data_IF_610103564999
#
_entry.id   IF_610103564999
#
_cell.length_a   1.000
_cell.length_b   1.000
_cell.length_c   1.000
_cell.angle_alpha   90.00
_cell.angle_beta   90.00
_cell.angle_gamma   90.00
#
_symmetry.space_group_name_H-M   'P 1'
#
loop_
_entity.id
_entity.type
_entity.pdbx_description
1 polymer ?
#
# COMPACT_ATOMS: atom_id res chain seq x y z
N UNK A 1 22.64 17.74 -6.24
CA UNK A 1 22.30 17.17 -7.04
C UNK A 1 20.34 16.83 -7.50
N UNK A 2 19.24 17.90 -8.04
CA UNK A 2 17.99 17.41 -7.57
C UNK A 2 17.69 16.15 -8.57
N UNK A 3 17.26 15.17 -7.47
CA UNK A 3 16.49 14.07 -8.17
C UNK A 3 15.18 14.10 -8.73
N UNK A 4 15.30 14.21 -9.82
CA UNK A 4 14.11 13.99 -11.15
C UNK A 4 13.09 13.04 -10.42
N UNK A 5 13.10 12.14 -9.96
CA UNK A 5 12.14 10.82 -9.39
C UNK A 5 11.28 11.49 -7.97
N UNK A 6 11.83 12.82 -7.63
CA UNK A 6 11.47 13.25 -6.23
C UNK A 6 10.61 14.53 -6.66
N UNK A 7 11.38 15.53 -7.75
CA UNK A 7 10.75 16.50 -8.59
C UNK A 7 9.48 16.23 -8.77
N UNK A 8 9.16 15.15 -9.65
CA UNK A 8 7.90 14.55 -10.29
C UNK A 8 7.04 14.40 -9.56
N UNK A 9 7.32 14.19 -7.73
CA UNK A 9 6.22 13.85 -6.87
C UNK A 9 6.02 15.40 -6.10
N UNK A 10 6.80 16.50 -6.70
CA UNK A 10 6.51 17.90 -5.92
C UNK A 10 7.27 17.72 -4.93
N UNK A 11 8.46 16.86 -4.37
CA UNK A 11 9.59 16.91 -3.28
C UNK A 11 10.46 17.30 -3.53
N UNK A 12 10.46 18.43 -3.71
CA UNK A 12 12.19 19.45 -3.79
C UNK A 12 12.48 19.54 -2.53
N UNK A 13 13.98 18.10 -1.93
CA UNK A 13 14.38 18.10 -0.62
C UNK A 13 14.89 19.39 -0.60
N UNK A 14 15.94 19.98 -0.74
CA UNK A 14 16.53 21.04 -1.26
C UNK A 14 15.79 22.71 -1.01
N UNK A 15 14.27 22.97 -1.09
CA UNK A 15 13.57 23.90 -1.19
C UNK A 15 13.53 24.61 0.47
N UNK A 16 14.17 25.43 0.72
CA UNK A 16 13.78 25.94 2.11
C UNK A 16 11.91 26.17 2.35
N UNK A 17 11.48 26.59 1.24
CA UNK A 17 9.68 27.08 1.22
C UNK A 17 9.13 26.27 1.22
N UNK A 18 9.11 24.76 1.41
CA UNK A 18 8.48 23.62 1.46
C UNK A 18 8.82 23.02 2.57
N UNK A 19 7.10 22.69 3.39
CA UNK A 19 7.66 22.09 4.60
C UNK A 19 7.87 20.54 3.79
N UNK A 20 8.11 19.53 4.45
CA UNK A 20 8.56 18.07 4.38
C UNK A 20 8.58 17.21 5.46
N UNK A 21 8.00 16.52 6.13
CA UNK A 21 7.89 14.99 7.16
C UNK A 21 8.90 13.96 6.87
N UNK A 22 10.34 13.30 6.82
CA UNK A 22 10.65 12.35 6.62
C UNK A 22 10.76 11.54 7.66
N UNK A 23 10.37 10.12 7.24
CA UNK A 23 10.35 8.83 8.16
C UNK A 23 11.52 7.91 7.87
N UNK A 24 12.26 7.83 9.17
CA UNK A 24 13.74 7.38 9.10
C UNK A 24 13.78 5.84 9.62
N UNK A 25 13.11 4.80 8.73
CA UNK A 25 13.15 3.39 9.06
C UNK A 25 14.93 2.66 9.36
N UNK A 26 15.11 2.23 10.52
CA UNK A 26 16.52 1.53 10.22
C UNK A 26 16.30 0.30 9.21
N UNK A 27 17.71 0.32 9.17
CA UNK A 27 17.87 -1.36 8.03
C UNK A 27 17.42 -2.59 8.87
N UNK A 28 17.36 -2.94 10.04
CA UNK A 28 17.07 -3.56 10.44
C UNK A 28 15.68 -3.92 10.65
N UNK A 29 14.72 -2.55 10.42
CA UNK A 29 13.42 -2.89 10.43
C UNK A 29 12.81 -2.96 9.22
N UNK A 30 13.63 -2.49 8.12
CA UNK A 30 13.38 -2.71 7.01
C UNK A 30 13.58 -4.20 6.74
N UNK A 31 14.44 -4.78 6.94
CA UNK A 31 14.80 -5.91 6.41
C UNK A 31 13.98 -7.40 7.58
N UNK A 32 13.57 -6.89 8.52
CA UNK A 32 12.14 -7.31 9.12
C UNK A 32 11.06 -7.31 8.78
N UNK A 33 10.45 -6.40 7.87
CA UNK A 33 9.41 -5.85 7.64
C UNK A 33 9.24 -6.56 5.70
N UNK A 34 10.14 -6.63 5.24
CA UNK A 34 10.53 -7.78 3.77
C UNK A 34 10.51 -9.26 4.49
N UNK A 35 10.87 -9.65 5.45
CA UNK A 35 11.17 -11.00 5.60
C UNK A 35 9.70 -11.58 6.28
N UNK A 36 8.98 -10.53 6.87
CA UNK A 36 7.60 -10.81 7.16
C UNK A 36 6.70 -10.88 5.84
N UNK A 37 7.22 -9.87 5.58
CA UNK A 37 6.28 -9.67 4.21
C UNK A 37 6.10 -11.27 3.38
N UNK A 38 7.50 -11.29 2.87
CA UNK A 38 8.21 -12.83 2.02
C UNK A 38 7.30 -13.63 2.51
N UNK A 39 7.14 -14.28 3.90
CA UNK A 39 6.80 -15.39 4.84
C UNK A 39 5.55 -15.44 4.29
N UNK A 40 4.70 -14.31 4.51
CA UNK A 40 3.17 -14.01 4.13
C UNK A 40 3.02 -15.05 2.49
N UNK A 41 3.55 -14.07 2.01
CA UNK A 41 3.88 -14.56 0.38
C UNK A 41 3.74 -15.55 0.34
N UNK A 42 4.66 -16.40 1.00
CA UNK A 42 5.27 -17.86 0.67
C UNK A 42 3.94 -18.48 1.58
N UNK A 43 3.59 -18.28 2.68
CA UNK A 43 1.85 -18.96 3.17
C UNK A 43 1.06 -18.92 1.45
N UNK A 44 0.89 -18.27 0.80
CA UNK A 44 -0.11 -17.87 0.53
C UNK A 44 0.18 -18.34 -1.12
N UNK A 45 1.08 -18.57 -1.52
CA UNK A 45 1.77 -19.39 -2.62
C UNK A 45 1.61 -17.59 -3.53
N UNK A 46 1.89 -16.74 -3.06
CA UNK A 46 1.90 -15.54 -3.99
C UNK A 46 3.50 -15.06 -4.47
N UNK A 47 3.95 -15.21 -5.31
CA UNK A 47 4.75 -14.54 -6.44
C UNK A 47 4.73 -12.69 -6.35
N UNK A 48 5.95 -12.03 -5.63
CA UNK A 48 5.97 -10.32 -5.46
C UNK A 48 7.47 -9.99 -5.71
N UNK A 49 7.88 -9.32 -6.94
CA UNK A 49 9.18 -8.80 -6.99
C UNK A 49 9.13 -8.40 -5.32
N UNK A 50 10.49 -8.55 -5.28
CA UNK A 50 10.98 -7.83 -4.04
C UNK A 50 11.01 -6.41 -4.08
N UNK A 51 11.55 -5.75 -5.08
CA UNK A 51 11.44 -4.79 -5.68
C UNK A 51 10.41 -3.88 -5.23
N UNK A 52 8.89 -4.65 -5.38
CA UNK A 52 7.57 -3.85 -5.17
C UNK A 52 7.83 -3.73 -3.93
N UNK A 53 8.42 -4.43 -3.09
CA UNK A 53 8.19 -4.39 -1.32
C UNK A 53 9.20 -3.19 -0.87
N UNK A 54 10.38 -3.29 -1.41
CA UNK A 54 11.40 -2.07 -1.07
C UNK A 54 10.94 -1.03 -1.72
N UNK A 55 9.78 -0.97 -2.61
CA UNK A 55 9.79 0.66 -3.17
C UNK A 55 8.92 0.88 -2.05
N UNK A 56 7.77 0.21 -1.86
CA UNK A 56 7.09 0.43 -0.74
C UNK A 56 7.41 1.03 0.73
N UNK A 57 8.57 0.39 1.04
CA UNK A 57 9.46 1.09 2.15
C UNK A 57 9.88 2.18 1.98
N UNK A 58 10.18 2.31 0.73
CA UNK A 58 10.95 3.86 0.13
C UNK A 58 10.04 4.96 0.23
N UNK A 59 9.00 4.94 -0.28
CA UNK A 59 8.00 5.63 -1.07
C UNK A 59 6.98 5.79 0.20
N UNK A 60 6.35 5.02 1.23
CA UNK A 60 5.56 5.45 2.17
C UNK A 60 6.40 6.32 3.12
N UNK A 61 7.47 6.55 3.30
CA UNK A 61 8.27 7.62 3.99
C UNK A 61 8.38 9.45 3.99
N UNK A 62 7.80 9.66 2.58
CA UNK A 62 7.93 10.94 2.35
C UNK A 62 6.47 11.87 2.53
N UNK A 63 6.32 12.91 3.65
CA UNK A 63 4.96 13.51 3.49
C UNK A 63 5.31 15.02 2.93
N UNK A 64 4.68 15.47 1.75
CA UNK A 64 4.77 16.96 0.90
C UNK A 64 4.33 17.84 1.97
N UNK A 65 4.36 19.41 1.83
CA UNK A 65 3.63 20.72 2.17
C UNK A 65 3.30 20.15 3.61
N UNK A 66 4.16 20.02 4.17
CA UNK A 66 3.42 19.50 5.69
C UNK A 66 4.42 19.14 7.02
N UNK A 67 4.73 19.81 8.10
CA UNK A 67 5.40 19.35 9.09
C UNK A 67 4.23 19.00 10.03
N UNK A 68 4.34 17.42 10.45
CA UNK A 68 3.43 16.42 11.20
C UNK A 68 3.76 16.12 12.38
N UNK A 69 3.31 16.36 13.49
CA UNK A 69 3.44 16.02 14.83
C UNK A 69 3.74 14.74 14.71
N UNK A 70 4.43 14.33 15.75
CA UNK A 70 4.84 12.94 15.90
C UNK A 70 3.67 11.81 16.30
N UNK A 71 3.27 12.46 17.25
CA UNK A 71 1.91 11.47 17.50
C UNK A 71 0.75 11.53 16.27
N UNK A 72 0.57 11.79 15.47
CA UNK A 72 -0.14 11.77 14.40
C UNK A 72 -0.10 10.35 13.96
N UNK A 73 1.76 9.79 13.69
CA UNK A 73 1.76 8.65 12.94
C UNK A 73 1.51 7.67 14.05
N UNK A 74 1.53 7.78 15.13
CA UNK A 74 1.13 6.63 16.17
C UNK A 74 -0.30 6.61 17.30
N UNK A 75 -1.43 7.55 16.39
CA UNK A 75 -2.40 7.77 16.84
C UNK A 75 -3.61 7.13 16.26
N UNK A 76 -3.75 5.34 16.71
CA UNK A 76 -5.00 4.23 15.76
C UNK A 76 -6.16 4.94 15.40
N UNK A 77 -6.46 6.26 16.09
CA UNK A 77 -7.74 7.10 15.82
C UNK A 77 -7.93 7.49 14.54
N UNK A 78 -6.92 7.90 14.38
CA UNK A 78 -6.41 9.45 13.11
C UNK A 78 -6.54 8.14 11.77
N UNK A 79 -7.06 8.84 10.46
CA UNK A 79 -6.59 8.23 9.42
C UNK A 79 -5.49 7.70 8.90
N UNK A 80 -5.29 6.73 7.86
CA UNK A 80 -3.87 6.60 7.28
C UNK A 80 -3.49 7.41 6.81
N UNK A 81 -1.97 7.86 7.29
CA UNK A 81 -1.79 9.40 6.20
C UNK A 81 -1.10 8.73 4.92
N UNK A 82 -1.16 9.36 3.80
CA UNK A 82 -0.84 8.83 2.73
C UNK A 82 0.27 9.81 2.11
N UNK A 83 1.70 9.45 1.91
CA UNK A 83 2.91 9.86 1.26
C UNK A 83 2.84 10.86 0.33
N UNK A 84 4.09 11.39 -0.28
CA UNK A 84 4.14 12.10 -1.68
C UNK A 84 3.91 11.06 -3.22
N UNK A 85 4.06 10.04 -2.68
CA UNK A 85 3.98 8.96 -3.37
C UNK A 85 2.45 8.11 -3.70
N UNK A 86 1.93 8.86 -2.78
CA UNK A 86 0.59 7.83 -2.48
C UNK A 86 0.27 6.46 -1.96
N UNK A 87 1.09 6.42 -1.19
CA UNK A 87 1.30 5.00 -0.03
C UNK A 87 1.09 5.57 1.40
N UNK A 88 -0.35 4.52 1.42
CA UNK A 88 -0.68 4.76 3.07
C UNK A 88 0.23 4.08 3.97
N UNK A 89 0.69 5.10 5.29
CA UNK A 89 1.26 4.64 6.49
C UNK A 89 0.01 4.53 7.15
N UNK A 90 -0.12 3.25 8.02
CA UNK A 90 -0.88 2.91 8.56
C UNK A 90 -0.83 3.31 10.07
N UNK A 91 -1.15 3.58 10.75
CA UNK A 91 -1.35 4.75 11.99
C UNK A 91 -1.78 3.35 12.98
N UNK A 92 -2.13 2.34 12.51
CA UNK A 92 -2.71 1.31 13.80
C UNK A 92 -1.71 0.38 13.95
N UNK A 93 -0.69 0.56 13.36
CA UNK A 93 0.69 -0.87 12.94
C UNK A 93 1.96 -0.61 13.08
N UNK A 94 2.08 1.48 12.49
CA UNK A 94 3.19 1.48 12.16
C UNK A 94 3.35 2.58 12.93
N UNK A 95 4.60 3.02 13.61
CA UNK A 95 5.14 3.89 14.93
C UNK A 95 6.72 4.28 14.89
N UNK A 96 6.64 5.75 14.85
CA UNK A 96 7.85 6.57 15.19
C UNK A 96 8.06 7.24 16.51
N UNK A 97 9.33 6.81 16.59
CA UNK A 97 9.63 7.84 17.96
C UNK A 97 9.18 9.04 18.17
N UNK A 98 9.02 9.13 19.29
CA UNK A 98 7.96 10.54 19.86
C UNK A 98 9.13 11.47 20.60
N UNK A 99 10.03 10.75 21.05
CA UNK A 99 10.80 11.71 21.77
C UNK A 99 12.17 11.90 21.27
N UNK A 100 12.15 11.27 20.15
CA UNK A 100 13.67 12.26 19.35
C UNK A 100 13.77 12.62 17.85
N UNK A 101 12.89 13.65 17.71
CA UNK A 101 12.84 14.37 16.52
C UNK A 101 14.43 14.95 15.85
N UNK A 102 14.16 14.86 14.52
CA UNK A 102 15.47 15.80 13.90
C UNK A 102 14.66 16.13 13.32
N UNK A 103 15.08 17.54 13.57
CA UNK A 103 14.62 19.07 12.97
C UNK A 103 15.22 19.28 11.64
N UNK A 104 14.76 19.82 11.07
CA UNK A 104 15.64 20.67 9.27
C UNK A 104 15.43 21.93 9.39
N UNK A 105 16.26 22.44 8.52
CA UNK A 105 15.50 24.02 7.94
C UNK A 105 14.34 23.74 7.15
N UNK A 106 13.86 22.65 6.46
CA UNK A 106 12.70 22.66 5.72
C UNK A 106 11.87 21.75 6.23
N UNK A 107 11.84 21.46 7.69
CA UNK A 107 10.85 20.29 8.34
C UNK A 107 11.67 19.39 9.26
N UNK A 108 10.72 18.08 9.42
CA UNK A 108 11.11 16.99 10.71
C UNK A 108 10.95 15.73 10.07
N UNK A 109 12.04 15.34 10.89
CA UNK A 109 12.48 13.75 10.58
C UNK A 109 12.03 12.98 11.85
N UNK A 110 11.53 12.03 11.60
CA UNK A 110 11.15 11.13 12.84
C UNK A 110 12.09 9.36 12.43
N UNK A 111 12.35 8.78 13.85
CA UNK A 111 12.92 7.40 13.31
C UNK A 111 11.52 6.57 14.02
N UNK A 112 11.85 5.72 12.72
CA UNK A 112 10.27 4.59 12.52
C UNK A 112 10.85 3.41 13.62
N UNK A 113 9.82 3.16 14.23
CA UNK A 113 10.27 1.87 15.44
C UNK A 113 9.10 0.62 15.49
N UNK A 114 8.38 0.92 14.37
CA UNK A 114 7.44 -0.28 13.98
C UNK A 114 6.98 -0.14 12.73
N UNK A 115 7.09 -1.05 11.92
CA UNK A 115 7.42 -1.00 10.56
C UNK A 115 6.76 -2.35 10.14
N UNK A 116 5.57 -2.64 9.70
CA UNK A 116 4.73 -3.67 8.68
C UNK A 116 4.26 -2.95 7.21
N UNK A 117 4.75 -4.09 6.20
CA UNK A 117 4.02 -4.12 5.03
C UNK A 117 2.89 -4.29 4.92
N UNK A 118 1.84 -3.52 4.28
CA UNK A 118 0.41 -4.05 4.19
C UNK A 118 0.02 -4.86 3.45
N UNK A 119 -0.84 -5.95 3.57
CA UNK A 119 -1.44 -6.94 3.10
C UNK A 119 -2.00 -6.53 1.60
N UNK A 120 -2.97 -5.59 1.53
CA UNK A 120 -3.25 -5.03 0.58
C UNK A 120 -2.49 -3.83 -0.22
N UNK A 121 -3.11 -3.76 -1.26
CA UNK A 121 -2.13 -2.94 -2.46
C UNK A 121 -0.54 -3.24 -2.38
N UNK A 122 -0.08 -3.87 -1.91
CA UNK A 122 1.41 -4.59 -1.61
C UNK A 122 1.70 -6.00 -1.47
N UNK A 123 1.29 -6.58 -0.80
CA UNK A 123 1.46 -8.01 -0.75
C UNK A 123 0.50 -9.13 -1.67
N UNK A 124 -0.56 -8.19 -1.51
CA UNK A 124 -1.57 -8.65 -2.44
C UNK A 124 -2.70 -7.91 -3.30
N UNK A 125 -2.56 -7.85 -4.30
CA UNK A 125 -3.24 -6.89 -5.60
C UNK A 125 -5.16 -6.92 -4.76
N UNK A 126 -5.29 -5.85 -4.55
CA UNK A 126 -7.06 -5.72 -4.67
C UNK A 126 -7.79 -5.38 -6.00
N UNK A 127 -8.28 -6.22 -6.32
CA UNK A 127 -9.38 -5.64 -7.35
C UNK A 127 -10.54 -4.33 -7.32
N UNK A 128 -9.94 -3.92 -6.29
CA UNK A 128 -10.86 -2.45 -6.26
C UNK A 128 -11.28 -2.03 -7.17
N UNK A 129 -10.61 -2.15 -8.63
CA UNK A 129 -10.91 -1.40 -10.11
C UNK A 129 -11.04 -2.15 -10.67
N UNK A 130 -11.89 -3.58 -10.96
CA UNK A 130 -12.47 -4.82 -11.50
C UNK A 130 -13.53 -4.08 -11.73
N UNK A 131 -14.47 -3.48 -11.51
CA UNK A 131 -15.32 -2.69 -11.77
C UNK A 131 -15.06 -1.45 -12.71
N UNK A 132 -14.22 -1.03 -12.50
CA UNK A 132 -13.63 0.25 -13.26
C UNK A 132 -13.37 -0.11 -14.24
N UNK A 133 -12.16 -1.46 -14.51
CA UNK A 133 -12.26 -1.80 -15.74
C UNK A 133 -13.15 -3.08 -16.56
N UNK A 134 -13.59 -3.11 -16.24
CA UNK A 134 -15.29 -4.22 -16.31
C UNK A 134 -16.06 -2.80 -17.05
N UNK A 135 -16.38 -2.00 -16.53
CA UNK A 135 -16.78 -1.04 -17.11
C UNK A 135 -16.31 -0.21 -18.74
N UNK A 136 -15.05 -0.53 -18.73
CA UNK A 136 -14.65 -0.14 -19.85
C UNK A 136 -14.15 -1.28 -21.09
N UNK A 137 -14.02 -2.55 -20.25
CA UNK A 137 -14.03 -3.56 -21.68
C UNK A 137 -15.19 -3.68 -22.55
N UNK A 138 -14.89 -4.18 -23.82
CA UNK A 138 -16.02 -4.42 -24.36
C UNK A 138 -17.36 -5.70 -24.35
N UNK A 139 -17.91 -5.74 -25.07
CA UNK A 139 -18.62 -6.76 -24.95
C UNK A 139 -18.27 -8.47 -25.02
N UNK A 140 -16.99 -8.64 -26.01
CA UNK A 140 -16.50 -9.84 -26.69
C UNK A 140 -15.74 -10.07 -25.51
N UNK A 141 -14.68 -9.18 -25.11
CA UNK A 141 -14.24 -9.49 -24.12
C UNK A 141 -14.72 -10.11 -22.60
N UNK A 142 -15.34 -9.03 -22.26
CA UNK A 142 -16.57 -9.57 -21.08
C UNK A 142 -17.03 -10.77 -21.16
N UNK A 143 -17.64 -11.09 -22.17
CA UNK A 143 -17.76 -12.51 -22.84
C UNK A 143 -16.68 -13.61 -22.82
N UNK A 144 -15.59 -13.22 -23.32
CA UNK A 144 -14.63 -14.38 -22.75
C UNK A 144 -13.95 -14.33 -21.60
N UNK A 145 -14.04 -13.10 -20.87
CA UNK A 145 -13.58 -13.40 -19.35
C UNK A 145 -14.54 -14.20 -18.52
N UNK A 146 -16.03 -14.00 -18.35
CA UNK A 146 -17.05 -15.39 -17.84
C UNK A 146 -16.79 -16.43 -18.21
N UNK A 147 -16.49 -16.59 -20.24
CA UNK A 147 -16.33 -17.99 -20.31
C UNK A 147 -14.99 -18.81 -19.77
N UNK A 148 -14.06 -18.07 -19.54
CA UNK A 148 -12.26 -18.67 -19.37
C UNK A 148 -12.75 -18.90 -17.55
N UNK A 149 -13.70 -18.12 -16.86
CA UNK A 149 -13.62 -18.87 -15.80
C UNK A 149 -15.08 -20.08 -15.35
N UNK A 150 -15.59 -20.53 -16.41
CA UNK A 150 -16.64 -21.52 -16.40
C UNK A 150 -17.78 -21.13 -15.47
N UNK A 151 -17.98 -19.89 -15.78
CA UNK A 151 -19.53 -19.31 -15.08
C UNK A 151 -20.18 -19.87 -16.23
N UNK A 152 -21.38 -20.07 -15.39
CA UNK A 152 -22.31 -19.89 -16.58
C UNK A 152 -23.46 -18.97 -16.15
N UNK A 153 -23.85 -18.30 -17.20
CA UNK A 153 -24.82 -17.16 -17.21
C UNK A 153 -26.23 -17.08 -16.10
N UNK A 154 -26.02 -16.41 -15.85
CA UNK A 154 -27.17 -15.78 -14.47
C UNK A 154 -28.82 -15.33 -15.56
N UNK A 155 -29.03 -16.37 -15.50
CA UNK A 155 -30.67 -16.22 -15.95
C UNK A 155 -30.27 -15.94 -17.56
N UNK A 156 -30.27 -15.13 -18.41
CA UNK A 156 -30.15 -15.18 -20.28
C UNK A 156 -28.63 -14.26 -20.09
N UNK A 157 -27.84 -13.64 -19.16
CA UNK A 157 -26.72 -13.52 -19.02
C UNK A 157 -25.64 -12.92 -18.01
N UNK A 158 -25.79 -13.86 -16.97
CA UNK A 158 -24.83 -13.45 -16.08
C UNK A 158 -24.65 -14.74 -15.68
N UNK A 159 -23.55 -14.57 -14.49
CA UNK A 159 -22.82 -15.95 -13.83
C UNK A 159 -24.17 -16.17 -13.04
N UNK A 160 -23.72 -17.58 -12.84
CA UNK A 160 -25.02 -17.81 -10.81
C UNK A 160 -24.36 -17.25 -9.85
N UNK A 161 -25.54 -17.36 -8.75
CA UNK A 161 -24.86 -17.23 -7.72
C UNK A 161 -23.75 -17.46 -6.86
N UNK A 162 -23.82 -18.56 -7.14
CA UNK A 162 -23.14 -20.06 -6.49
C UNK A 162 -21.41 -19.42 -6.90
N UNK A 163 -21.52 -19.84 -8.49
CA UNK A 163 -20.22 -19.28 -9.14
C UNK A 163 -19.35 -17.71 -8.88
N UNK A 164 -20.23 -17.28 -8.83
CA UNK A 164 -19.87 -15.60 -8.31
C UNK A 164 -19.37 -15.51 -7.08
N UNK A 165 -19.81 -16.78 -5.91
CA UNK A 165 -19.15 -16.72 -4.63
C UNK A 165 -18.44 -17.60 -4.30
N UNK A 166 -18.07 -18.55 -5.85
CA UNK A 166 -16.59 -19.25 -5.22
C UNK A 166 -15.70 -18.43 -6.23
N UNK A 167 -16.18 -17.14 -7.20
CA UNK A 167 -14.74 -16.23 -7.73
C UNK A 167 -14.73 -15.56 -6.87
N UNK A 168 -15.74 -15.09 -5.76
CA UNK A 168 -15.09 -13.86 -5.10
C UNK A 168 -13.72 -13.86 -4.44
N UNK A 169 -13.02 -12.51 -4.37
CA UNK A 169 -11.64 -12.37 -3.80
C UNK A 169 -11.44 -12.40 -2.30
N UNK A 170 -10.86 -13.09 -2.05
CA UNK A 170 -11.04 -13.48 -0.41
C UNK A 170 -11.58 -15.23 -0.42
N UNK A 171 -12.21 -15.40 -1.33
CA UNK A 171 -13.06 -17.18 -1.31
C UNK A 171 -11.27 -17.69 -0.85
N UNK A 172 -11.90 -18.27 0.11
CA UNK A 172 -10.29 -19.63 0.53
C UNK A 172 -9.31 -18.92 1.10
N UNK A 173 -8.77 -17.63 1.12
CA UNK A 173 -8.10 -16.89 2.32
C UNK A 173 -8.95 -15.58 3.49
N UNK A 174 -9.48 -16.73 3.94
CA UNK A 174 -10.48 -15.93 5.15
C UNK A 174 -9.37 -15.22 6.21
N UNK A 175 -7.80 -15.29 6.18
CA UNK A 175 -6.72 -15.08 7.25
C UNK A 175 -6.41 -13.82 6.52
N UNK A 176 -6.25 -13.31 5.25
CA UNK A 176 -5.46 -12.52 4.65
C UNK A 176 -7.08 -11.49 5.00
N UNK A 177 -8.25 -11.29 4.88
CA UNK A 177 -9.36 -10.31 4.69
C UNK A 177 -8.85 -9.73 6.50
N UNK A 178 -8.82 -10.54 7.53
CA UNK A 178 -8.96 -9.62 8.71
C UNK A 178 -7.22 -9.28 8.85
N UNK A 179 -6.47 -9.78 8.32
CA UNK A 179 -4.89 -9.43 9.09
C UNK A 179 -4.54 -7.70 7.61
N UNK A 180 -3.56 -6.95 8.87
CA UNK A 180 -3.11 -5.42 7.77
C UNK A 180 -1.91 -6.62 7.17
#
# INVERSE_FOLDING_TARGET
>A
VKNPYFLDKGLDLASESKKITVLIPSDELIKKALDEGKAKLKKWKIERPDSILENWCFQAMFFKDVEYDAEVFNDPQKPDLTSAFGKQWRTTVNKVDLDNPVRMSNGIAYYVTSLKLPQKDVLIWRFKDLFKWFKYMDQNDKDKYFACTNLAPYGSGGPTRTEVKAWTPGYGWPEISNEY
#
